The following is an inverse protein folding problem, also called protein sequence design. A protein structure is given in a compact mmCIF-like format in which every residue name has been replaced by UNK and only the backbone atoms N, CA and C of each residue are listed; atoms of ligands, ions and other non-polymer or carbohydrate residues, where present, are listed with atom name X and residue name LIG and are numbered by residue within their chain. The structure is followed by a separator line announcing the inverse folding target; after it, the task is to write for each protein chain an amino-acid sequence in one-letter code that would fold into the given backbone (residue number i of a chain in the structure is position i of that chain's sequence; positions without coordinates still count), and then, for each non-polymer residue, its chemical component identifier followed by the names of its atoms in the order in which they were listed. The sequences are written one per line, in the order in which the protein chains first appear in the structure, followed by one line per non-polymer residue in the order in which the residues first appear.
data_IF_268599686157
#
_entry.id   IF_268599686157
#
_cell.length_a   1.000
_cell.length_b   1.000
_cell.length_c   1.000
_cell.angle_alpha   90.00
_cell.angle_beta   90.00
_cell.angle_gamma   90.00
#
_symmetry.space_group_name_H-M   'P 1'
#
loop_
_entity.id
_entity.type
_entity.pdbx_description
1 polymer ?
#
# COMPACT_ATOMS: atom_id res chain seq x y z
N UNK A 1 -3.47 -1.58 -22.17
CA UNK A 1 -3.28 -1.72 -21.07
C UNK A 1 -3.80 0.35 -20.51
N UNK A 2 -4.65 0.19 -19.77
CA UNK A 2 -5.35 1.64 -19.29
C UNK A 2 -4.89 1.56 -17.78
N UNK A 3 -3.72 2.24 -18.32
CA UNK A 3 -2.72 2.77 -17.30
C UNK A 3 -3.26 4.31 -16.36
N UNK A 4 -4.03 4.66 -17.03
CA UNK A 4 -5.14 5.97 -16.68
C UNK A 4 -5.84 5.75 -15.89
N UNK A 5 -6.84 4.27 -15.69
CA UNK A 5 -8.19 4.22 -14.93
C UNK A 5 -7.23 3.52 -13.89
N UNK A 6 -6.31 2.88 -14.34
CA UNK A 6 -5.50 2.64 -12.68
C UNK A 6 -4.91 3.12 -11.86
N UNK A 7 -4.36 4.27 -12.04
CA UNK A 7 -3.72 5.70 -11.70
C UNK A 7 -4.92 6.39 -11.12
N UNK A 8 -6.13 6.60 -11.85
CA UNK A 8 -7.07 7.51 -10.98
C UNK A 8 -7.71 7.08 -9.94
N UNK A 9 -8.01 5.37 -10.11
CA UNK A 9 -8.11 4.68 -8.94
C UNK A 9 -7.13 5.04 -7.82
N UNK A 10 -5.99 4.90 -7.83
CA UNK A 10 -5.02 5.03 -6.87
C UNK A 10 -5.39 6.40 -6.25
N UNK A 11 -5.54 7.61 -7.18
CA UNK A 11 -5.47 8.93 -6.83
C UNK A 11 -6.62 8.75 -5.76
N UNK A 12 -7.91 8.10 -6.60
CA UNK A 12 -8.84 8.22 -5.30
C UNK A 12 -8.69 7.68 -4.10
N UNK A 13 -8.26 6.59 -4.28
CA UNK A 13 -7.75 6.04 -2.82
C UNK A 13 -6.60 6.50 -2.00
N UNK A 14 -5.96 7.54 -2.55
CA UNK A 14 -4.99 8.76 -1.87
C UNK A 14 -5.99 9.81 -0.67
N UNK A 15 -6.83 10.32 -1.68
CA UNK A 15 -7.77 11.07 -1.52
C UNK A 15 -8.85 10.48 -0.51
N UNK A 16 -9.34 9.42 -0.83
CA UNK A 16 -9.93 8.92 0.71
C UNK A 16 -9.25 8.31 1.90
N UNK A 17 -7.51 8.12 1.63
CA UNK A 17 -7.13 7.80 2.51
C UNK A 17 -6.73 9.24 3.71
N UNK A 18 -6.31 10.20 2.96
CA UNK A 18 -6.09 11.83 3.32
C UNK A 18 -7.63 11.98 4.69
N UNK A 19 -8.68 12.19 3.60
CA UNK A 19 -10.05 12.41 4.49
C UNK A 19 -9.82 11.40 5.80
N UNK A 20 -10.23 10.87 5.57
CA UNK A 20 -10.19 9.20 6.54
C UNK A 20 -9.16 9.27 7.83
N UNK A 21 -7.87 9.69 7.95
CA UNK A 21 -6.40 10.16 8.66
C UNK A 21 -7.11 11.45 9.70
N UNK A 22 -7.20 12.12 8.58
CA UNK A 22 -8.06 13.93 9.16
C UNK A 22 -9.44 13.72 9.61
N UNK A 23 -10.36 12.81 9.45
CA UNK A 23 -11.35 12.30 10.48
C UNK A 23 -10.63 11.82 11.51
N UNK A 24 -10.06 10.88 11.53
CA UNK A 24 -9.43 9.89 13.02
C UNK A 24 -9.07 11.01 14.03
N UNK A 25 -8.46 12.45 13.53
CA UNK A 25 -8.09 13.00 14.49
C UNK A 25 -8.91 13.49 15.55
N UNK A 26 -9.86 13.54 15.30
CA UNK A 26 -11.23 14.31 16.04
C UNK A 26 -11.36 12.95 16.32
N UNK A 27 -11.30 11.24 16.41
CA UNK A 27 -12.02 10.48 17.33
C UNK A 27 -11.54 9.68 18.68
N UNK A 28 -12.08 8.75 19.10
CA UNK A 28 -11.89 8.76 20.20
C UNK A 28 -11.51 7.22 20.03
N UNK A 29 -10.22 7.06 21.43
CA UNK A 29 -9.71 5.90 20.99
C UNK A 29 -10.70 4.78 20.99
N UNK A 30 -11.57 4.77 21.04
CA UNK A 30 -12.49 3.32 21.06
C UNK A 30 -12.81 3.20 19.49
N UNK A 31 -13.35 4.46 18.76
CA UNK A 31 -13.07 4.35 17.00
C UNK A 31 -12.17 4.30 16.56
N UNK A 32 -11.01 4.77 16.96
CA UNK A 32 -9.71 4.39 16.35
C UNK A 32 -9.68 3.24 16.10
N UNK A 33 -10.06 2.12 17.03
CA UNK A 33 -10.16 0.62 17.15
C UNK A 33 -10.48 -0.07 16.00
N UNK A 34 -12.17 0.80 15.59
CA UNK A 34 -12.79 -0.31 14.66
C UNK A 34 -12.60 0.22 13.45
N UNK A 35 -11.60 1.53 13.20
CA UNK A 35 -11.37 1.93 11.91
C UNK A 35 -10.16 1.32 11.78
N UNK A 36 -9.33 1.25 12.78
CA UNK A 36 -8.03 0.01 12.33
C UNK A 36 -8.29 -1.14 11.81
N UNK A 37 -9.32 -2.10 12.55
CA UNK A 37 -9.83 -3.52 12.04
C UNK A 37 -10.32 -3.53 11.12
N UNK A 38 -11.49 -2.22 10.34
CA UNK A 38 -12.08 -2.21 9.22
C UNK A 38 -10.61 -2.20 8.16
N UNK A 39 -9.87 -1.07 8.29
CA UNK A 39 -8.78 -0.73 7.18
C UNK A 39 -7.80 -2.07 7.31
N UNK A 40 -7.48 -3.04 8.58
CA UNK A 40 -6.62 -4.51 8.10
C UNK A 40 -7.63 -5.17 7.13
N UNK A 41 -8.82 -5.22 7.58
CA UNK A 41 -9.75 -6.27 6.44
C UNK A 41 -10.08 -5.88 5.06
N UNK A 42 -9.67 -4.69 4.65
CA UNK A 42 -9.77 -3.88 3.13
C UNK A 42 -8.26 -4.53 3.02
N UNK A 43 -7.24 -4.30 3.35
CA UNK A 43 -5.99 -4.59 3.22
C UNK A 43 -6.01 -6.02 2.32
N UNK A 44 -6.31 -6.52 3.17
CA UNK A 44 -6.10 -8.19 3.25
C UNK A 44 -7.15 -8.74 1.66
N UNK A 45 -8.59 -8.03 1.49
CA UNK A 45 -9.14 -8.06 0.37
C UNK A 45 -8.69 -7.49 -0.65
N UNK A 46 -7.73 -6.24 -0.63
CA UNK A 46 -6.98 -5.43 -1.64
C UNK A 46 -5.67 -6.67 -1.95
N UNK A 47 -5.30 -7.25 -1.35
CA UNK A 47 -4.37 -8.10 -1.53
C UNK A 47 -4.74 -9.11 -2.14
N UNK A 48 -5.80 -9.83 -1.28
CA UNK A 48 -6.16 -11.29 -2.34
C UNK A 48 -6.80 -10.87 -3.93
N UNK A 49 -7.12 -9.19 -4.18
CA UNK A 49 -8.14 -9.52 -5.59
C UNK A 49 -6.67 -8.71 -6.54
N UNK A 50 -5.64 -7.99 -5.94
CA UNK A 50 -4.54 -8.09 -6.67
C UNK A 50 -3.62 -9.56 -6.86
N UNK A 51 -3.47 -10.23 -6.14
CA UNK A 51 -3.15 -11.64 -6.33
C UNK A 51 -3.92 -12.64 -7.25
N UNK A 52 -5.02 -12.17 -7.36
CA UNK A 52 -6.32 -12.64 -8.66
C UNK A 52 -5.58 -12.43 -9.79
N UNK A 53 -6.01 -11.10 -10.08
CA UNK A 53 -5.43 -10.33 -11.06
C UNK A 53 -3.94 -10.53 -11.67
N UNK A 54 -2.49 -10.99 -10.47
CA UNK A 54 -1.34 -11.02 -11.09
C UNK A 54 -1.80 -12.84 -11.59
N UNK A 55 -2.13 -13.84 -10.78
CA UNK A 55 -2.30 -15.07 -11.17
C UNK A 55 -2.96 -15.10 -12.91
N UNK A 56 -4.07 -14.50 -12.97
CA UNK A 56 -4.72 -14.12 -14.69
C UNK A 56 -3.93 -13.50 -15.46
N UNK A 57 -2.29 -13.05 -14.88
CA UNK A 57 -1.69 -12.35 -16.12
C UNK A 57 -0.35 -12.88 -16.07
N UNK A 58 -0.09 -14.05 -15.24
CA UNK A 58 1.10 -14.91 -15.36
C UNK A 58 1.23 -15.98 -16.07
N UNK A 59 2.17 -15.49 -17.47
CA UNK A 59 2.94 -16.29 -17.79
C UNK A 59 4.31 -15.97 -17.87
N UNK A 60 4.48 -15.21 -16.91
CA UNK A 60 5.80 -14.54 -16.97
C UNK A 60 6.02 -13.69 -15.88
N UNK A 61 6.89 -13.52 -14.52
CA UNK A 61 7.47 -12.03 -13.70
C UNK A 61 6.61 -12.64 -12.16
N UNK A 62 6.77 -13.78 -11.54
CA UNK A 62 6.03 -13.87 -9.91
C UNK A 62 6.66 -13.52 -9.41
N UNK A 63 7.86 -12.80 -8.95
CA UNK A 63 8.66 -12.74 -7.73
C UNK A 63 8.71 -11.34 -6.91
N UNK A 64 8.19 -10.47 -8.11
CA UNK A 64 8.49 -9.25 -7.04
C UNK A 64 7.21 -8.78 -6.30
N UNK A 65 6.64 -9.19 -6.54
CA UNK A 65 4.86 -8.97 -6.60
C UNK A 65 4.43 -9.74 -5.01
N UNK A 66 5.11 -11.22 -4.85
CA UNK A 66 5.66 -11.99 -3.61
C UNK A 66 5.83 -11.51 -2.57
N UNK A 67 7.12 -10.73 -2.95
CA UNK A 67 7.75 -10.25 -1.56
C UNK A 67 7.29 -8.96 -1.74
N UNK A 68 6.24 -8.16 -2.58
CA UNK A 68 5.95 -6.66 -1.29
C UNK A 68 4.80 -7.29 -0.94
N UNK A 69 3.95 -8.50 -1.22
CA UNK A 69 3.32 -8.52 -0.05
C UNK A 69 3.43 -9.37 0.98
N UNK A 70 4.16 -9.90 1.26
CA UNK A 70 5.51 -10.21 2.50
C UNK A 70 5.93 -9.65 3.44
N UNK A 71 6.21 -8.24 2.85
CA UNK A 71 6.48 -7.25 3.61
C UNK A 71 5.88 -6.68 4.13
N UNK A 72 4.28 -6.05 3.19
CA UNK A 72 3.49 -5.68 3.80
C UNK A 72 2.47 -5.91 4.81
N UNK A 73 2.67 -7.88 5.06
CA UNK A 73 1.60 -8.75 5.94
C UNK A 73 2.70 -8.52 7.22
N UNK A 74 4.24 -8.34 7.45
CA UNK A 74 4.84 -8.38 8.23
C UNK A 74 4.98 -7.19 9.51
N UNK A 75 4.47 -5.86 8.19
CA UNK A 75 4.06 -4.52 8.54
C UNK A 75 2.98 -4.78 9.25
N UNK A 76 1.98 -5.01 8.55
CA UNK A 76 0.36 -5.38 9.20
C UNK A 76 0.77 -6.05 10.61
N UNK A 77 1.27 -7.22 10.87
CA UNK A 77 1.37 -8.22 12.16
C UNK A 77 2.50 -6.97 12.94
N UNK A 78 3.34 -6.43 12.92
CA UNK A 78 4.32 -5.27 13.90
C UNK A 78 3.05 -4.42 14.03
N UNK A 79 1.87 -3.58 13.11
CA UNK A 79 1.54 -2.70 13.36
C UNK A 79 0.55 -3.18 14.45
N UNK A 80 0.17 -4.48 14.39
CA UNK A 80 -1.03 -5.07 15.50
C UNK A 80 -0.36 -5.67 16.52
N UNK A 81 0.74 -5.98 16.55
CA UNK A 81 1.70 -6.16 18.12
C UNK A 81 1.79 -5.00 18.96
N UNK A 82 2.26 -3.95 18.03
CA UNK A 82 2.44 -2.60 18.87
C UNK A 82 0.99 -2.15 19.39
N UNK A 83 -0.04 -2.25 19.12
CA UNK A 83 -0.90 -1.90 19.38
C UNK A 83 -1.80 -2.50 20.54
N UNK A 84 -2.14 -4.10 20.72
CA UNK A 84 -2.05 -4.81 21.97
C UNK A 84 -1.23 -4.11 23.05
N UNK A 85 0.19 -4.06 22.90
CA UNK A 85 0.64 -3.73 23.63
C UNK A 85 0.54 -2.60 24.38
N UNK A 86 0.28 -1.47 23.59
CA UNK A 86 -0.42 -0.06 24.50
C UNK A 86 -1.99 -0.36 24.72
N UNK A 87 -2.40 -1.47 24.91
CA UNK A 87 -3.41 -1.89 25.56
C UNK A 87 -3.36 -2.23 27.00
N UNK A 88 -2.00 -1.89 27.12
CA UNK A 88 -1.44 -3.17 28.50
C UNK A 88 -0.68 -2.00 29.38
N UNK A 89 0.02 -1.07 28.97
CA UNK A 89 0.85 -0.23 29.42
C UNK A 89 -0.49 0.78 29.91
N UNK A 90 0.43 1.32 31.48
CA UNK A 90 0.34 1.95 32.78
C UNK A 90 0.73 2.95 32.58
N UNK A 91 2.44 2.82 32.27
CA UNK A 91 3.22 3.97 32.28
C UNK A 91 2.78 5.14 31.43
N UNK A 92 3.21 6.21 31.62
CA UNK A 92 3.16 7.24 30.71
C UNK A 92 3.71 7.89 29.96
N UNK A 93 5.14 7.75 30.34
CA UNK A 93 6.36 7.84 29.91
C UNK A 93 6.50 6.70 28.33
N UNK A 94 6.41 5.44 28.77
CA UNK A 94 6.22 4.72 27.80
C UNK A 94 5.21 4.87 26.83
N UNK A 95 3.92 5.23 27.01
CA UNK A 95 3.03 5.02 26.00
C UNK A 95 3.02 6.56 25.16
N UNK A 96 4.23 7.92 26.02
CA UNK A 96 4.50 8.65 24.95
C UNK A 96 5.47 8.08 23.86
N UNK A 97 6.59 7.59 24.56
CA UNK A 97 7.66 6.61 23.32
C UNK A 97 6.48 5.51 22.95
N UNK A 98 6.02 4.83 23.18
CA UNK A 98 5.23 4.14 21.93
C UNK A 98 4.06 4.95 20.91
N UNK A 99 4.27 6.15 21.36
CA UNK A 99 3.48 6.99 20.33
C UNK A 99 4.38 7.42 19.60
N UNK A 100 5.40 8.29 20.08
CA UNK A 100 6.77 9.00 18.66
C UNK A 100 7.42 7.20 17.98
N UNK A 101 7.20 6.31 18.44
CA UNK A 101 7.46 4.71 17.34
C UNK A 101 6.19 5.04 16.42
N UNK A 102 5.11 4.92 16.22
CA UNK A 102 4.20 4.58 15.99
C UNK A 102 3.90 5.96 14.48
N UNK A 103 4.62 6.78 14.99
CA UNK A 103 4.37 8.21 14.23
C UNK A 103 5.23 8.28 13.49
N UNK A 104 6.46 8.06 13.89
CA UNK A 104 7.77 7.67 12.90
C UNK A 104 7.37 6.28 11.93
N UNK A 105 6.94 5.43 12.26
CA UNK A 105 6.15 3.93 11.80
C UNK A 105 5.32 4.50 10.54
N UNK A 106 4.43 5.74 10.92
CA UNK A 106 3.60 6.15 9.94
C UNK A 106 4.25 6.90 8.71
N UNK A 107 5.30 8.00 9.11
CA UNK A 107 6.28 8.69 8.34
C UNK A 107 6.85 7.73 7.23
N UNK A 108 7.38 6.66 8.16
CA UNK A 108 8.50 5.21 7.00
C UNK A 108 7.09 4.64 5.84
N UNK A 109 5.92 4.62 6.40
CA UNK A 109 4.78 3.75 5.44
C UNK A 109 4.61 5.10 4.42
N UNK A 110 4.40 6.38 4.76
CA UNK A 110 4.15 7.28 4.10
C UNK A 110 5.59 7.11 2.80
N UNK A 111 6.88 7.24 3.36
CA UNK A 111 8.02 7.53 2.36
C UNK A 111 8.02 6.06 1.51
N UNK A 112 7.73 5.33 2.00
CA UNK A 112 7.68 3.74 1.19
C UNK A 112 6.77 4.01 -0.36
N UNK A 113 5.14 4.41 0.44
CA UNK A 113 4.39 4.70 -0.90
C UNK A 113 3.91 5.55 -1.61
N UNK A 114 5.36 6.56 -1.14
CA UNK A 114 5.96 7.84 -2.29
C UNK A 114 6.71 6.89 -3.21
N UNK A 115 7.77 5.91 -3.08
CA UNK A 115 8.96 5.05 -3.52
C UNK A 115 8.42 4.14 -4.26
N UNK A 116 7.21 3.56 -3.78
CA UNK A 116 6.43 2.30 -5.02
C UNK A 116 5.91 3.27 -5.78
N UNK A 117 5.04 4.38 -5.83
CA UNK A 117 4.41 5.40 -6.62
C UNK A 117 5.45 5.72 -7.78
N UNK A 118 6.97 5.93 -7.85
CA UNK A 118 7.93 6.30 -8.73
C UNK A 118 8.29 5.02 -9.22
N UNK A 119 8.27 4.15 -8.47
CA UNK A 119 8.50 2.52 -9.46
C UNK A 119 7.91 2.20 -9.93
N UNK A 120 6.27 2.53 -9.68
CA UNK A 120 5.80 1.96 -10.72
C UNK A 120 5.45 3.24 -11.70
N UNK A 121 5.31 3.75 -11.84
CA UNK A 121 5.77 5.51 -13.06
C UNK A 121 7.27 4.75 -14.11
N UNK A 122 8.25 4.08 -13.09
CA UNK A 122 9.26 3.50 -14.63
C UNK A 122 8.57 2.61 -14.99
N UNK A 123 7.67 1.30 -13.96
CA UNK A 123 7.30 0.62 -14.93
C UNK A 123 6.71 0.29 -15.92
N UNK A 124 5.74 1.17 -15.50
CA UNK A 124 4.88 1.68 -17.07
C UNK A 124 5.43 2.80 -18.49
N UNK A 125 6.64 3.31 -18.06
CA UNK A 125 7.77 3.66 -18.97
C UNK A 125 7.96 2.76 -19.58
N UNK A 126 8.95 1.88 -18.99
CA UNK A 126 9.09 0.60 -19.60
C UNK A 126 8.17 -0.01 -20.55
N UNK A 127 7.02 -0.36 -19.80
CA UNK A 127 6.09 -1.00 -21.17
C UNK A 127 5.09 -0.30 -22.34
N UNK A 128 5.35 0.96 -22.28
CA UNK A 128 5.12 2.32 -23.51
C UNK A 128 6.31 1.94 -23.89
N UNK A 129 7.73 2.38 -23.78
CA UNK A 129 8.43 2.13 -24.57
C UNK A 129 8.84 0.60 -25.18
N UNK A 130 8.82 -0.44 -24.78
CA UNK A 130 8.63 -1.75 -25.50
C UNK A 130 7.48 -1.82 -26.12
N UNK A 131 6.07 -1.57 -26.08
CA UNK A 131 5.11 -1.38 -27.05
C UNK A 131 5.50 -0.59 -28.22
N UNK A 132 6.09 0.46 -28.16
CA UNK A 132 6.46 1.53 -29.31
C UNK A 132 7.46 0.46 -29.82
N UNK A 133 8.30 0.17 -29.30
CA UNK A 133 9.84 -0.32 -29.90
C UNK A 133 8.88 -1.81 -31.10
N UNK A 134 8.55 -2.70 -30.39
CA UNK A 134 7.37 -3.15 -30.90
C UNK A 134 6.47 -2.80 -32.03
N UNK A 135 5.91 -2.17 -32.71
CA UNK A 135 5.03 -1.22 -33.51
C UNK A 135 6.30 -0.76 -34.41
N UNK A 136 7.15 0.00 -34.19
CA UNK A 136 8.49 0.30 -34.86
C UNK A 136 8.72 -0.94 -36.14
N UNK A 137 9.21 -2.16 -35.21
CA UNK A 137 9.76 -3.43 -35.72
C UNK A 137 8.65 -4.05 -36.63
N UNK A 138 7.40 -4.13 -36.28
CA UNK A 138 6.06 -4.71 -36.92
C UNK A 138 6.24 -3.68 -38.61
N UNK A 139 6.53 -2.58 -38.12
CA UNK A 139 6.32 -1.02 -39.61
C UNK A 139 7.50 -1.91 -40.51
N UNK A 140 8.64 -1.98 -39.65
CA UNK A 140 9.98 -1.90 -40.51
C UNK A 140 9.83 -3.34 -41.30
N UNK A 141 9.15 -4.37 -40.57
CA UNK A 141 9.02 -5.32 -41.47
C UNK A 141 7.93 -5.82 -42.18
N UNK A 142 7.11 -4.99 -42.66
CA UNK A 142 6.28 -4.92 -43.72
C UNK A 142 6.26 -4.02 -44.75
#
# INVERSE_FOLDING_TARGET
MDFTERLSMLEQRLAFTKAEVQAATTESRQQLRDRIDRTQSEIERSAMEAQQRADEVRAGGGSVWAQMKADAAAHRADVKARWDERTRQMDAQAAAADAGWAESGAEDALDYAEWAAYNAELAMLDAIDARAYADELARSAG
#
